data_IF_419909872750
#
_entry.id   IF_419909872750
#
_cell.length_a   1.000
_cell.length_b   1.000
_cell.length_c   1.000
_cell.angle_alpha   90.00
_cell.angle_beta   90.00
_cell.angle_gamma   90.00
#
_symmetry.space_group_name_H-M   'P 1'
#
loop_
_entity.id
_entity.type
_entity.pdbx_description
1 polymer ?
#
# COMPACT_ATOMS: atom_id res chain seq x y z
N UNK A 1 -7.05 -26.82 0.83
CA UNK A 1 -8.13 -25.52 1.54
C UNK A 1 -7.14 -24.97 2.36
N UNK A 2 -6.43 -25.31 3.30
CA UNK A 2 -5.85 -24.14 4.39
C UNK A 2 -4.55 -23.92 3.70
N UNK A 3 -3.99 -24.96 2.93
CA UNK A 3 -2.36 -24.68 2.03
C UNK A 3 -2.95 -24.00 0.99
N UNK A 4 -3.83 -24.11 -0.05
CA UNK A 4 -4.03 -23.36 -1.28
C UNK A 4 -4.72 -21.85 -0.20
N UNK A 5 -5.18 -21.92 0.59
CA UNK A 5 -5.39 -20.18 0.41
C UNK A 5 -3.79 -19.50 1.62
N UNK A 6 -3.02 -20.18 2.49
CA UNK A 6 -1.67 -19.70 2.59
C UNK A 6 -0.72 -19.36 0.87
N UNK A 7 -0.76 -20.32 -0.04
CA UNK A 7 -0.41 -19.70 -1.10
C UNK A 7 -0.48 -18.67 -2.04
N UNK A 8 -1.78 -18.47 -2.06
CA UNK A 8 -2.93 -17.23 -2.39
C UNK A 8 -2.75 -15.83 -1.86
N UNK A 9 -1.91 -15.98 -0.50
CA UNK A 9 -1.92 -15.03 0.38
C UNK A 9 -1.60 -13.54 -0.30
N UNK A 10 -0.74 -13.33 -0.45
CA UNK A 10 0.24 -12.26 -0.85
C UNK A 10 -0.35 -11.93 -2.49
N UNK A 11 -1.52 -12.82 -3.30
CA UNK A 11 -1.93 -11.93 -4.69
C UNK A 11 -3.18 -11.74 -3.68
N UNK A 12 -3.87 -12.15 -2.76
CA UNK A 12 -5.39 -11.28 -2.56
C UNK A 12 -4.88 -10.04 -1.68
N UNK A 13 -3.92 -10.07 -0.79
CA UNK A 13 -3.80 -9.13 -0.31
C UNK A 13 -3.34 -7.59 -1.22
N UNK A 14 -2.53 -7.99 -2.67
CA UNK A 14 -2.14 -7.49 -3.48
C UNK A 14 -3.64 -6.40 -3.95
N UNK A 15 -4.24 -7.79 -4.49
CA UNK A 15 -5.66 -6.98 -4.98
C UNK A 15 -6.72 -6.30 -4.05
N UNK A 16 -6.60 -6.62 -3.03
CA UNK A 16 -6.90 -5.63 -1.77
C UNK A 16 -6.62 -4.23 -1.52
N UNK A 17 -5.37 -3.76 -1.46
CA UNK A 17 -4.32 -2.39 -1.60
C UNK A 17 -4.66 -1.74 -3.13
N UNK A 18 -5.05 -2.62 -4.45
CA UNK A 18 -5.30 -2.07 -5.40
C UNK A 18 -6.56 -1.19 -5.33
N UNK A 19 -7.54 -2.54 -4.72
CA UNK A 19 -8.92 -2.42 -4.86
C UNK A 19 -9.13 -1.15 -3.89
N UNK A 20 -8.74 -1.03 -3.03
CA UNK A 20 -9.15 -0.02 -1.41
C UNK A 20 -8.40 1.15 -1.99
N UNK A 21 -7.14 1.34 -2.30
CA UNK A 21 -6.97 2.82 -3.33
C UNK A 21 -7.52 3.71 -4.13
N UNK A 22 -7.94 2.63 -5.25
CA UNK A 22 -8.96 2.58 -6.35
C UNK A 22 -10.62 3.45 -5.79
N UNK A 23 -10.63 2.93 -4.49
CA UNK A 23 -12.04 3.38 -4.73
C UNK A 23 -11.72 4.32 -3.34
N UNK A 24 -10.69 4.59 -2.67
CA UNK A 24 -10.22 5.90 -2.17
C UNK A 24 -10.36 6.89 -3.04
N UNK A 25 -9.24 6.67 -3.94
CA UNK A 25 -9.13 7.69 -4.95
C UNK A 25 -9.72 8.31 -5.69
N UNK A 26 -11.15 7.30 -5.93
CA UNK A 26 -12.70 7.75 -6.21
C UNK A 26 -13.17 8.68 -5.59
N UNK A 27 -13.21 8.45 -4.59
CA UNK A 27 -13.84 9.13 -3.66
C UNK A 27 -13.17 10.78 -3.18
N UNK A 28 -11.88 10.38 -3.57
CA UNK A 28 -11.05 11.77 -3.35
C UNK A 28 -11.50 12.95 -4.35
N UNK A 29 -11.01 12.16 -5.42
CA UNK A 29 -11.69 12.79 -7.06
C UNK A 29 -12.81 13.51 -6.99
N UNK A 30 -13.89 12.54 -6.50
CA UNK A 30 -15.53 13.31 -6.24
C UNK A 30 -15.39 14.32 -5.12
N UNK A 31 -14.55 13.86 -4.43
CA UNK A 31 -14.24 15.81 -2.96
C UNK A 31 -14.31 17.10 -3.61
N UNK A 32 -12.76 16.37 -4.53
CA UNK A 32 -11.88 17.53 -5.38
C UNK A 32 -12.85 18.29 -6.56
N UNK A 33 -13.92 17.33 -6.96
CA UNK A 33 -14.72 18.54 -8.00
C UNK A 33 -15.78 19.29 -7.25
N UNK A 34 -15.78 18.87 -5.79
CA UNK A 34 -16.59 19.86 -5.00
C UNK A 34 -15.90 20.62 -4.20
N UNK A 35 -14.82 20.75 -4.21
CA UNK A 35 -13.93 21.57 -3.58
C UNK A 35 -13.55 21.32 -1.78
N UNK A 36 -13.98 20.06 -2.03
CA UNK A 36 -14.33 19.76 -0.47
C UNK A 36 -12.87 19.34 -0.19
N UNK A 37 -12.11 19.36 0.99
CA UNK A 37 -11.45 18.62 1.36
C UNK A 37 -11.70 17.32 2.43
N UNK A 38 -11.06 16.05 2.21
CA UNK A 38 -10.96 15.13 3.52
C UNK A 38 -10.66 15.40 4.24
N UNK A 39 -11.36 14.99 5.73
CA UNK A 39 -10.91 15.36 6.81
C UNK A 39 -9.52 14.55 7.37
N UNK A 40 -8.60 15.39 8.03
CA UNK A 40 -7.38 14.29 8.69
C UNK A 40 -7.52 13.46 8.80
N UNK A 41 -8.55 12.57 9.78
CA UNK A 41 -9.01 11.15 10.51
C UNK A 41 -9.00 10.62 9.14
N UNK A 42 -9.45 11.03 8.05
CA UNK A 42 -9.55 10.32 7.02
C UNK A 42 -8.37 9.95 6.42
N UNK A 43 -7.44 10.38 5.96
CA UNK A 43 -6.53 10.47 5.50
C UNK A 43 -5.27 9.75 6.39
N UNK A 44 -5.67 10.14 7.92
CA UNK A 44 -4.75 9.13 8.64
C UNK A 44 -5.38 7.56 8.51
N UNK A 45 -6.86 8.08 8.67
CA UNK A 45 -7.23 6.34 8.31
C UNK A 45 -6.74 5.37 7.29
N UNK A 46 -6.59 6.10 6.19
CA UNK A 46 -6.15 5.32 4.83
C UNK A 46 -4.91 5.60 5.19
N UNK A 47 -4.02 6.49 5.60
CA UNK A 47 -2.22 5.75 5.85
C UNK A 47 -2.05 4.51 6.55
N UNK A 48 -2.92 4.44 8.00
CA UNK A 48 -2.67 3.19 8.49
C UNK A 48 -3.14 1.49 8.08
N UNK A 49 -4.25 2.04 7.02
CA UNK A 49 -4.88 0.76 6.39
C UNK A 49 -3.88 0.18 5.43
N UNK A 50 -3.47 1.42 4.58
CA UNK A 50 -2.49 1.04 3.50
C UNK A 50 -1.00 0.73 4.27
N UNK A 51 -0.62 0.44 4.85
CA UNK A 51 0.59 0.50 5.86
C UNK A 51 0.55 -0.80 6.50
N UNK A 52 -0.47 -1.09 6.97
CA UNK A 52 -1.04 -2.40 8.05
C UNK A 52 -1.36 -3.29 6.58
N UNK A 53 -2.04 -3.31 5.66
CA UNK A 53 -1.76 -3.45 3.98
C UNK A 53 -0.68 -4.33 3.86
N UNK A 54 0.16 -3.45 3.39
CA UNK A 54 1.75 -3.35 3.03
C UNK A 54 2.53 -4.32 3.91
N UNK A 55 2.71 -4.21 5.36
CA UNK A 55 3.04 -5.08 6.63
C UNK A 55 2.67 -6.36 6.16
N UNK A 56 1.63 -6.60 5.96
CA UNK A 56 0.93 -8.45 6.14
C UNK A 56 1.24 -8.86 5.22
N UNK A 57 0.87 -7.92 3.32
CA UNK A 57 1.67 -8.39 2.46
C UNK A 57 2.87 -8.65 2.27
N UNK A 58 3.69 -7.99 2.97
CA UNK A 58 5.26 -8.49 3.06
C UNK A 58 5.62 -9.41 4.06
N UNK A 59 4.80 -9.41 5.43
CA UNK A 59 4.87 -11.11 5.58
C UNK A 59 4.86 -12.11 5.60
N UNK A 60 3.89 -11.61 4.24
CA UNK A 60 3.27 -13.41 3.50
C UNK A 60 3.86 -13.62 2.72
N UNK A 61 4.40 -12.24 1.81
CA UNK A 61 5.13 -12.85 0.43
C UNK A 61 6.81 -13.03 1.09
N UNK A 62 7.55 -13.21 2.08
CA UNK A 62 8.66 -13.63 2.67
C UNK A 62 8.20 -14.94 2.50
N UNK A 63 10.10 -15.18 1.63
CA UNK A 63 10.15 -16.52 1.37
C UNK A 63 11.42 -16.79 2.05
N UNK A 64 11.81 -17.39 2.88
CA UNK A 64 12.96 -17.99 3.20
C UNK A 64 13.79 -17.35 4.58
N UNK A 65 14.39 -17.92 5.19
CA UNK A 65 14.90 -18.30 6.73
C UNK A 65 15.58 -17.21 6.76
N UNK A 66 15.87 -16.08 8.35
CA UNK A 66 16.66 -14.62 8.33
C UNK A 66 16.51 -13.62 8.83
N UNK A 67 14.62 -13.13 8.48
CA UNK A 67 14.33 -12.30 8.75
C UNK A 67 13.66 -12.04 10.09
N UNK A 68 13.82 -11.04 11.41
CA UNK A 68 13.87 -11.12 12.48
C UNK A 68 12.38 -11.21 12.98
N UNK A 69 12.26 -11.96 14.07
CA UNK A 69 10.97 -12.58 14.39
C UNK A 69 9.81 -11.30 13.86
N UNK A 70 9.74 -9.94 14.44
CA UNK A 70 9.09 -9.01 14.45
C UNK A 70 9.37 -8.04 12.48
N UNK A 71 9.43 -8.57 12.03
CA UNK A 71 9.68 -8.06 10.46
C UNK A 71 8.74 -7.26 10.52
N UNK A 72 6.98 -7.96 10.30
CA UNK A 72 6.03 -7.24 9.67
C UNK A 72 5.91 -5.75 10.68
N UNK A 73 6.14 -5.93 12.01
CA UNK A 73 6.43 -4.56 13.02
C UNK A 73 7.44 -3.67 12.39
N UNK A 74 8.22 -3.86 12.08
CA UNK A 74 9.30 -2.93 11.19
C UNK A 74 9.03 -2.24 9.96
N UNK A 75 8.36 -3.11 9.46
CA UNK A 75 7.90 -2.63 8.11
C UNK A 75 6.74 -1.86 8.37
N UNK A 76 5.87 -2.30 9.35
CA UNK A 76 4.60 -0.91 9.70
C UNK A 76 5.35 0.49 10.03
N UNK A 77 6.09 0.47 10.93
CA UNK A 77 6.70 1.71 11.62
C UNK A 77 7.80 2.03 10.42
N UNK A 78 8.46 1.21 9.80
CA UNK A 78 9.77 2.19 8.67
C UNK A 78 9.65 1.51 7.38
N UNK A 79 7.90 1.22 6.72
CA UNK A 79 8.09 1.01 5.55
C UNK A 79 8.46 2.13 4.61
N UNK A 80 9.26 3.04 4.65
CA UNK A 80 9.36 3.89 3.27
C UNK A 80 11.27 3.18 3.36
N UNK A 81 11.65 2.73 4.31
CA UNK A 81 13.07 2.46 4.61
C UNK A 81 13.08 0.75 3.99
N UNK A 82 12.42 0.12 5.06
CA UNK A 82 12.32 -1.57 4.93
C UNK A 82 12.19 -2.19 3.90
N UNK A 83 10.59 -1.60 3.68
CA UNK A 83 10.28 -2.34 1.87
C UNK A 83 11.10 -1.73 0.80
N UNK A 84 11.69 -0.51 0.40
CA UNK A 84 12.68 -0.57 -0.63
C UNK A 84 13.79 -1.42 -0.52
N UNK A 85 14.50 -2.11 0.76
CA UNK A 85 15.40 -2.47 1.35
C UNK A 85 15.04 -4.33 1.18
N UNK A 86 13.74 -4.47 1.34
CA UNK A 86 13.38 -5.96 1.40
C UNK A 86 13.01 -6.32 -0.49
N UNK A 87 12.36 -5.61 -1.18
CA UNK A 87 11.95 -5.68 -2.16
C UNK A 87 13.46 -5.23 -3.18
N UNK A 88 14.57 -4.35 -3.04
CA UNK A 88 15.84 -4.86 -4.08
C UNK A 88 16.66 -5.74 -3.45
N UNK A 89 16.26 -6.51 -2.12
CA UNK A 89 17.11 -7.58 -1.31
C UNK A 89 16.55 -9.14 -2.66
N UNK A 90 15.06 -9.21 -2.52
CA UNK A 90 13.93 -10.08 -2.67
C UNK A 90 14.19 -10.52 -4.17
N UNK A 91 14.43 -9.28 -4.78
CA UNK A 91 13.89 -9.16 -5.99
C UNK A 91 14.72 -8.53 -7.14
N UNK A 92 15.82 -7.73 -6.59
CA UNK A 92 16.81 -6.62 -7.20
C UNK A 92 15.67 -5.58 -7.84
N UNK A 93 16.56 -5.39 -9.45
CA UNK A 93 15.64 -4.06 -10.05
C UNK A 93 14.01 -4.05 -10.21
N UNK A 94 13.47 -5.29 -10.13
CA UNK A 94 12.30 -5.46 -10.15
C UNK A 94 11.64 -5.13 -8.67
N UNK A 95 11.85 -5.35 -8.14
CA UNK A 95 11.71 -5.01 -6.60
C UNK A 95 11.71 -3.31 -6.66
N UNK A 96 12.55 -2.56 -6.80
CA UNK A 96 12.49 -1.26 -6.62
C UNK A 96 11.26 -0.89 -7.60
N UNK A 97 10.89 -1.18 -8.92
CA UNK A 97 9.52 -1.04 -9.73
C UNK A 97 8.26 -1.41 -8.65
N UNK A 98 8.12 -2.03 -8.01
CA UNK A 98 7.01 -2.57 -6.78
C UNK A 98 6.78 -2.17 -6.20
N UNK A 99 8.45 -1.14 -5.74
CA UNK A 99 8.13 -0.08 -4.56
C UNK A 99 7.35 1.06 -5.35
N UNK A 100 8.21 1.12 -6.38
CA UNK A 100 7.43 2.55 -7.44
C UNK A 100 6.09 2.40 -7.38
N UNK A 101 6.05 1.27 -7.35
CA UNK A 101 4.24 0.63 -7.48
C UNK A 101 3.44 1.21 -6.48
N UNK A 102 3.92 0.72 -5.22
CA UNK A 102 3.00 0.51 -3.94
C UNK A 102 3.55 2.15 -3.61
N UNK A 103 4.37 3.14 -3.81
CA UNK A 103 4.63 4.44 -3.56
C UNK A 103 3.80 5.58 -4.44
N UNK A 104 3.32 5.07 -5.88
CA UNK A 104 2.33 5.46 -6.68
C UNK A 104 0.72 5.35 -6.10
N UNK A 105 0.44 3.95 -5.50
CA UNK A 105 -0.67 3.44 -5.20
C UNK A 105 -1.15 4.33 -3.80
N UNK A 106 -0.32 4.88 -3.18
CA UNK A 106 -0.17 5.44 -1.49
C UNK A 106 -0.21 7.32 -1.55
N UNK A 107 0.15 8.00 -3.13
CA UNK A 107 -0.08 9.06 -2.87
C UNK A 107 -1.50 9.06 -4.11
N UNK A 108 -1.52 8.19 -4.98
CA UNK A 108 -3.04 8.14 -6.26
C UNK A 108 -4.10 9.18 -5.17
N UNK A 109 -4.24 9.14 -4.40
CA UNK A 109 -6.01 9.59 -3.68
C UNK A 109 -5.40 11.21 -3.75
N UNK A 110 -4.43 11.74 -2.55
CA UNK A 110 -4.05 12.99 -3.14
C UNK A 110 -4.09 13.61 -4.19
N UNK A 111 -2.96 12.63 -5.03
CA UNK A 111 -3.09 13.41 -6.63
C UNK A 111 -4.57 13.27 -7.45
N UNK A 112 -5.25 12.08 -6.95
CA UNK A 112 -7.08 12.39 -7.69
C UNK A 112 -7.74 13.58 -7.36
N UNK A 113 -7.36 13.43 -5.74
CA UNK A 113 -7.92 15.04 -5.21
C UNK A 113 -7.55 16.49 -6.01
N UNK A 114 -6.44 16.39 -6.53
CA UNK A 114 -6.08 17.84 -6.84
C UNK A 114 -6.14 17.58 -8.45
N UNK A 115 -6.40 16.74 -9.17
CA UNK A 115 -6.87 16.71 -10.33
C UNK A 115 -8.36 17.42 -10.54
N UNK A 116 -8.79 16.37 -9.46
CA UNK A 116 -10.69 16.88 -9.18
C UNK A 116 -10.72 18.37 -9.19
N UNK A 117 -10.32 19.00 -8.05
CA UNK A 117 -9.92 20.36 -8.00
C UNK A 117 -9.78 21.35 -8.94
N UNK A 118 -8.70 20.77 -10.27
CA UNK A 118 -8.78 21.61 -11.18
C UNK A 118 -9.09 21.53 -12.30
N UNK A 119 -10.55 20.19 -12.02
CA UNK A 119 -11.48 20.41 -13.23
C UNK A 119 -13.13 20.59 -12.51
N UNK A 120 -12.67 21.23 -11.50
CA UNK A 120 -13.97 22.05 -10.70
C UNK A 120 -14.23 23.17 -10.85
#
# INVERSE_FOLDING_TARGET
>A
MEKDVMEKAPKYLAITIIGLSLIFAAQQFYMGLHEIESTDSIYTLWMCLFTVLIAMWCDRDKTGKGWPYEYGFFMFIFWPLVLPYYLAKTRGLDGLVMFFGFGALYALPGLTWYMGYQYS
#
